data_IF_711173023270
#
_entry.id   IF_711173023270
#
_cell.length_a   1.000
_cell.length_b   1.000
_cell.length_c   1.000
_cell.angle_alpha   90.00
_cell.angle_beta   90.00
_cell.angle_gamma   90.00
#
_symmetry.space_group_name_H-M   'P 1'
#
loop_
_entity.id
_entity.type
_entity.pdbx_description
1 polymer ?
#
# COMPACT_ATOMS: atom_id res chain seq x y z
N UNK A 1 6.97 2.48 -2.26
CA UNK A 1 7.34 3.42 -3.33
C UNK A 1 7.80 4.91 -2.23
N UNK A 2 7.31 4.98 -1.50
CA UNK A 2 7.85 5.99 -0.77
C UNK A 2 9.14 6.12 -0.29
N UNK A 3 9.95 4.94 0.12
CA UNK A 3 11.72 5.22 0.39
C UNK A 3 11.64 5.02 -0.85
N UNK A 4 11.61 4.81 -1.68
CA UNK A 4 12.15 4.82 -3.17
C UNK A 4 12.63 6.28 -3.80
N UNK A 5 11.37 6.81 -3.76
CA UNK A 5 11.07 8.40 -3.72
C UNK A 5 12.03 9.15 -3.10
N UNK A 6 11.98 8.90 -1.55
CA UNK A 6 12.92 9.43 -0.46
C UNK A 6 15.12 9.51 -0.96
N UNK A 7 15.06 8.07 -1.43
CA UNK A 7 16.29 7.30 -1.63
C UNK A 7 16.56 8.70 -3.17
N UNK A 8 15.61 8.36 -3.95
CA UNK A 8 16.23 9.41 -5.45
C UNK A 8 16.48 10.64 -5.05
N UNK A 9 15.79 11.15 -4.32
CA UNK A 9 15.68 12.96 -3.89
C UNK A 9 16.95 13.19 -3.21
N UNK A 10 17.76 11.86 -2.31
CA UNK A 10 18.75 12.39 -1.32
C UNK A 10 19.85 12.01 -2.78
N UNK A 11 19.83 10.97 -3.55
CA UNK A 11 20.49 11.15 -4.71
C UNK A 11 20.42 12.16 -5.67
N UNK A 12 19.65 12.44 -5.99
CA UNK A 12 19.50 14.04 -6.84
C UNK A 12 20.27 15.16 -6.03
N UNK A 13 19.90 15.40 -5.04
CA UNK A 13 20.71 16.35 -3.88
C UNK A 13 22.11 16.62 -3.75
N UNK A 14 22.85 15.01 -4.18
CA UNK A 14 23.70 15.21 -4.17
C UNK A 14 24.71 15.10 -5.52
N UNK A 15 23.78 15.08 -6.42
CA UNK A 15 23.94 15.62 -7.82
C UNK A 15 24.58 13.92 -8.56
N UNK A 16 23.98 12.86 -8.17
CA UNK A 16 24.56 11.62 -8.62
C UNK A 16 23.15 11.56 -9.51
N UNK A 17 22.34 11.33 -9.25
CA UNK A 17 21.23 11.16 -10.12
C UNK A 17 21.57 11.63 -11.40
N UNK A 18 21.47 9.96 -12.69
CA UNK A 18 22.23 10.30 -13.73
C UNK A 18 21.15 11.00 -14.90
N UNK A 19 19.96 10.29 -14.62
CA UNK A 19 18.73 10.65 -15.47
C UNK A 19 17.72 10.90 -14.56
N UNK A 20 16.26 11.50 -15.78
CA UNK A 20 15.41 12.39 -15.16
C UNK A 20 14.15 10.93 -14.31
N UNK A 21 14.01 11.27 -13.04
CA UNK A 21 12.99 10.35 -12.90
C UNK A 21 11.66 11.27 -12.15
N UNK A 22 10.59 10.31 -12.23
CA UNK A 22 9.07 10.62 -11.65
C UNK A 22 8.63 10.32 -10.82
N UNK A 23 8.44 11.05 -9.86
CA UNK A 23 8.12 10.27 -8.63
C UNK A 23 6.52 9.94 -8.41
N UNK A 24 5.75 9.29 -9.15
CA UNK A 24 4.53 8.38 -10.12
C UNK A 24 3.87 8.09 -8.37
N UNK A 25 4.36 7.70 -6.96
CA UNK A 25 4.04 7.72 -6.13
C UNK A 25 3.46 8.85 -5.32
N UNK A 26 3.59 10.29 -5.35
CA UNK A 26 3.61 11.74 -5.30
C UNK A 26 2.66 11.99 -6.00
N UNK A 27 1.73 11.50 -6.95
CA UNK A 27 0.60 11.96 -7.39
C UNK A 27 -0.61 11.35 -6.60
N UNK A 28 -1.69 12.73 -6.41
CA UNK A 28 -2.96 12.62 -5.33
C UNK A 28 -3.37 11.37 -5.90
N UNK A 29 -4.05 10.74 -7.27
CA UNK A 29 -4.97 9.70 -7.83
C UNK A 29 -3.36 8.27 -7.03
N UNK A 30 -2.45 8.78 -7.03
CA UNK A 30 -1.78 6.77 -6.59
C UNK A 30 -1.84 7.33 -4.86
N UNK A 31 -1.29 8.04 -4.33
CA UNK A 31 -0.60 7.60 -2.84
C UNK A 31 -2.43 7.69 -2.48
N UNK A 32 -2.87 8.56 -2.32
CA UNK A 32 -4.36 8.95 -1.49
C UNK A 32 -5.25 7.53 -2.13
N UNK A 33 -5.15 7.43 -3.26
CA UNK A 33 -6.48 6.54 -3.63
C UNK A 33 -5.46 5.06 -2.96
N UNK A 34 -4.59 4.94 -4.23
CA UNK A 34 -4.05 3.65 -4.41
C UNK A 34 -3.75 2.63 -3.60
N UNK A 35 -2.92 3.60 -2.71
CA UNK A 35 -2.39 3.04 -1.27
C UNK A 35 -3.26 2.67 -0.48
N UNK A 36 -4.24 3.14 -0.26
CA UNK A 36 -5.44 2.91 0.82
C UNK A 36 -6.31 1.77 -0.13
N UNK A 37 -7.06 2.39 -1.19
CA UNK A 37 -8.10 1.14 -1.62
C UNK A 37 -7.38 -0.10 -2.53
N UNK A 38 -6.50 -0.06 -2.91
CA UNK A 38 -5.75 -0.69 -4.05
C UNK A 38 -4.68 -1.62 -3.11
N UNK A 39 -4.44 -1.12 -2.68
CA UNK A 39 -2.95 -2.13 -1.28
C UNK A 39 -4.02 -2.96 -0.71
N UNK A 40 -5.52 -2.13 0.28
CA UNK A 40 -5.94 -3.14 0.75
C UNK A 40 -6.81 -4.48 0.11
N UNK A 41 -7.59 -3.71 -0.98
CA UNK A 41 -8.03 -4.35 -2.08
C UNK A 41 -6.93 -6.13 -2.46
N UNK A 42 -5.81 -5.84 -2.86
CA UNK A 42 -5.16 -6.27 -3.30
C UNK A 42 -4.54 -7.90 -2.04
N UNK A 43 -3.80 -6.81 -0.83
CA UNK A 43 -3.68 -7.86 0.10
C UNK A 43 -4.43 -9.14 0.28
N UNK A 44 -5.48 -8.63 0.62
CA UNK A 44 -7.04 -9.76 1.07
C UNK A 44 -7.26 -10.65 -0.55
N UNK A 45 -7.22 -10.03 -1.32
CA UNK A 45 -7.49 -11.12 -2.93
C UNK A 45 -5.70 -12.06 -3.00
N UNK A 46 -4.51 -11.57 -2.48
CA UNK A 46 -3.44 -12.36 -2.27
C UNK A 46 -3.93 -13.61 -0.91
N UNK A 47 -4.27 -12.87 0.09
CA UNK A 47 -4.03 -13.96 0.87
C UNK A 47 -4.98 -15.48 0.89
N UNK A 48 -6.46 -14.46 -0.32
CA UNK A 48 -7.52 -15.73 -0.47
C UNK A 48 -7.16 -16.33 -1.42
N UNK A 49 -6.51 -16.41 -2.42
CA UNK A 49 -5.76 -17.27 -3.20
C UNK A 49 -5.06 -17.74 -2.79
N UNK A 50 -3.94 -17.54 -1.75
CA UNK A 50 -2.94 -18.24 -1.38
C UNK A 50 -3.47 -19.79 -0.36
N UNK A 51 -4.39 -19.10 0.61
CA UNK A 51 -4.62 -20.10 1.61
C UNK A 51 -6.13 -20.79 1.50
N UNK A 52 -6.96 -20.27 0.23
CA UNK A 52 -8.13 -20.55 0.50
C UNK A 52 -9.01 -20.20 1.65
N UNK A 53 -9.13 -18.99 2.39
CA UNK A 53 -9.46 -18.58 3.37
C UNK A 53 -10.76 -18.07 3.33
N UNK A 54 -12.04 -18.57 4.34
CA UNK A 54 -13.23 -17.43 4.06
C UNK A 54 -12.57 -16.57 5.41
N UNK A 55 -12.63 -15.18 5.04
CA UNK A 55 -12.55 -13.95 5.57
C UNK A 55 -13.40 -13.80 6.77
N UNK A 56 -14.73 -14.06 6.56
CA UNK A 56 -15.65 -13.62 7.22
C UNK A 56 -15.79 -14.60 8.57
N UNK A 57 -15.87 -14.03 9.20
CA UNK A 57 -16.35 -14.50 11.07
C UNK A 57 -14.20 -14.96 11.30
N UNK A 58 -13.29 -14.42 10.93
CA UNK A 58 -12.29 -14.08 11.54
C UNK A 58 -12.03 -13.29 12.31
N UNK A 59 -11.02 -13.37 13.07
CA UNK A 59 -10.44 -12.52 13.97
C UNK A 59 -8.85 -12.33 12.86
N UNK A 60 -9.39 -10.68 12.72
CA UNK A 60 -8.32 -10.44 11.78
C UNK A 60 -7.64 -8.76 12.69
N UNK A 61 -5.64 -8.68 12.99
CA UNK A 61 -5.10 -7.90 13.28
C UNK A 61 -4.20 -7.58 12.62
N UNK A 62 -4.34 -5.96 12.70
CA UNK A 62 -3.01 -5.22 11.46
C UNK A 62 -2.80 -4.69 12.54
N UNK A 63 -0.83 -4.73 12.48
CA UNK A 63 -0.06 -4.19 13.33
C UNK A 63 0.44 -2.84 12.21
N UNK A 64 0.47 -2.00 12.82
CA UNK A 64 -0.05 -0.87 12.25
C UNK A 64 -1.07 0.13 11.26
N UNK A 65 -1.50 1.45 11.73
CA UNK A 65 -2.46 1.65 11.44
C UNK A 65 -2.55 3.23 10.23
N UNK A 66 -1.69 3.52 9.39
CA UNK A 66 -1.35 4.17 8.53
C UNK A 66 -2.30 4.19 7.51
N UNK A 67 -2.28 4.91 6.36
CA UNK A 67 -2.94 5.21 4.98
C UNK A 67 -2.99 3.33 4.67
N UNK A 68 -2.13 2.64 4.25
CA UNK A 68 -2.15 1.60 3.87
C UNK A 68 -3.28 0.38 4.72
N UNK A 69 -2.50 0.26 6.00
CA UNK A 69 -3.73 -0.19 7.11
C UNK A 69 -5.04 0.15 7.59
N UNK A 70 -5.32 0.98 7.11
CA UNK A 70 -6.54 1.68 7.14
C UNK A 70 -7.51 1.18 5.90
N UNK A 71 -6.83 0.83 4.74
CA UNK A 71 -7.51 0.68 3.74
C UNK A 71 -7.68 -1.18 3.99
N UNK A 72 -6.60 -1.84 4.57
CA UNK A 72 -6.54 -2.99 4.62
C UNK A 72 -7.88 -3.41 5.82
N UNK A 73 -7.81 -2.84 6.97
CA UNK A 73 -8.80 -2.91 7.74
C UNK A 73 -10.17 -2.73 7.45
N UNK A 74 -10.67 -1.49 6.84
CA UNK A 74 -12.16 -1.56 5.82
C UNK A 74 -12.23 -2.49 5.13
N UNK A 75 -11.26 -3.24 3.97
CA UNK A 75 -11.46 -4.26 3.34
C UNK A 75 -12.00 -5.56 4.27
N UNK A 76 -11.04 -5.72 5.33
CA UNK A 76 -11.22 -6.78 6.09
C UNK A 76 -13.05 -6.81 6.61
N UNK A 77 -13.04 -6.13 7.07
CA UNK A 77 -14.35 -5.37 7.83
C UNK A 77 -15.34 -5.79 6.97
N UNK A 78 -15.36 -4.99 5.18
CA UNK A 78 -16.11 -5.29 4.43
C UNK A 78 -16.42 -6.72 4.01
N UNK A 79 -15.41 -7.65 3.99
CA UNK A 79 -15.45 -8.90 4.02
C UNK A 79 -16.23 -9.93 5.43
N UNK A 80 -15.99 -9.71 6.05
CA UNK A 80 -16.96 -9.92 7.20
C UNK A 80 -16.15 -10.48 8.59
N UNK A 81 -14.92 -9.85 8.58
CA UNK A 81 -14.06 -10.34 9.82
C UNK A 81 -14.47 -9.27 10.76
#
# INVERSE_FOLDING_TARGET
>A
MTTGVHRLRALANEGKLEFPMIAANDAYCKYLFDNRYGTGQSTWDGIMRTTNVVIAGKNVVIAGYGWCGKGGAMRARGLGA
#
